data_IF_134029282062
#
_entry.id   IF_134029282062
#
_cell.length_a   1.000
_cell.length_b   1.000
_cell.length_c   1.000
_cell.angle_alpha   90.00
_cell.angle_beta   90.00
_cell.angle_gamma   90.00
#
_symmetry.space_group_name_H-M   'P 1'
#
loop_
_entity.id
_entity.type
_entity.pdbx_description
1 polymer ?
#
# COMPACT_ATOMS: atom_id res chain seq x y z
N UNK A 1 -12.29 -7.01 -13.39
CA UNK A 1 -11.44 -7.86 -12.26
C UNK A 1 -10.48 -6.38 -12.18
N UNK A 2 -9.34 -5.96 -13.19
CA UNK A 2 -8.54 -4.65 -13.05
C UNK A 2 -8.47 -3.99 -12.20
N UNK A 3 -9.65 -2.94 -12.76
CA UNK A 3 -10.49 -2.20 -12.09
C UNK A 3 -10.51 -2.07 -10.31
N UNK A 4 -11.09 -3.19 -9.91
CA UNK A 4 -11.67 -3.45 -8.67
C UNK A 4 -10.04 -3.57 -7.74
N UNK A 5 -8.83 -4.02 -8.34
CA UNK A 5 -7.79 -4.61 -7.71
C UNK A 5 -7.33 -2.48 -7.45
N UNK A 6 -6.76 -2.36 -8.52
CA UNK A 6 -6.53 -0.78 -8.16
C UNK A 6 -7.27 -0.09 -7.12
N UNK A 7 -8.83 0.01 -6.92
CA UNK A 7 -9.59 0.56 -6.13
C UNK A 7 -9.12 -0.26 -4.83
N UNK A 8 -9.36 -1.18 -4.72
CA UNK A 8 -8.89 -2.03 -3.66
C UNK A 8 -6.94 -1.54 -3.13
N UNK A 9 -6.09 -1.21 -3.74
CA UNK A 9 -5.01 -1.18 -3.53
C UNK A 9 -4.81 0.51 -2.99
N UNK A 10 -5.84 1.27 -3.45
CA UNK A 10 -6.00 2.68 -3.35
C UNK A 10 -6.78 3.16 -1.72
N UNK A 11 -7.29 1.80 -1.72
CA UNK A 11 -8.08 2.10 -0.30
C UNK A 11 -7.32 1.50 0.79
N UNK A 12 -6.51 0.72 0.66
CA UNK A 12 -5.22 0.06 1.38
C UNK A 12 -4.63 1.27 1.58
N UNK A 13 -3.87 1.53 1.10
CA UNK A 13 -2.93 2.99 0.99
C UNK A 13 -3.46 4.17 1.75
N UNK A 14 -4.99 4.12 1.34
CA UNK A 14 -5.25 5.51 2.26
C UNK A 14 -5.60 5.23 3.68
N UNK A 15 -6.56 3.76 3.94
CA UNK A 15 -6.45 3.09 5.46
C UNK A 15 -5.08 3.13 5.58
N UNK A 16 -3.76 2.50 5.56
CA UNK A 16 -2.61 2.54 5.71
C UNK A 16 -2.20 4.08 6.12
N UNK A 17 -2.32 4.93 5.99
CA UNK A 17 -1.80 6.31 5.72
C UNK A 17 -2.60 7.29 6.32
N UNK A 18 -3.53 6.61 6.98
CA UNK A 18 -4.64 7.32 8.31
C UNK A 18 -4.07 6.80 9.63
N UNK A 19 -3.81 5.28 9.61
CA UNK A 19 -3.03 4.94 10.53
C UNK A 19 -1.48 4.93 10.85
N UNK A 20 -1.06 5.66 9.96
CA UNK A 20 0.26 6.30 10.51
C UNK A 20 -0.65 7.77 10.83
N UNK A 21 -0.83 8.51 10.29
CA UNK A 21 -0.72 9.55 11.11
C UNK A 21 -1.93 9.73 12.10
N UNK A 22 -2.28 8.95 12.79
CA UNK A 22 -3.15 8.15 14.13
C UNK A 22 -1.91 7.50 14.88
N UNK A 23 -0.93 7.20 14.35
CA UNK A 23 0.42 7.02 14.80
C UNK A 23 1.02 7.83 15.49
N UNK A 24 1.64 9.19 14.44
CA UNK A 24 2.09 9.90 14.87
C UNK A 24 1.55 11.08 15.90
N UNK A 25 0.22 10.55 16.37
CA UNK A 25 -0.60 11.24 17.29
C UNK A 25 -0.69 10.35 18.34
N UNK A 26 0.19 9.38 18.29
CA UNK A 26 0.95 8.69 19.73
C UNK A 26 -0.76 7.52 19.99
N UNK A 27 -2.00 7.75 19.53
CA UNK A 27 -3.28 6.95 19.51
C UNK A 27 -2.89 5.77 19.07
N UNK A 28 -2.21 4.98 17.93
CA UNK A 28 -1.90 4.02 17.21
C UNK A 28 -0.43 3.67 17.20
N UNK A 29 0.21 2.28 17.72
CA UNK A 29 1.57 1.60 17.61
C UNK A 29 2.08 2.26 16.20
N UNK A 30 3.54 3.06 16.61
CA UNK A 30 4.05 3.22 15.50
C UNK A 30 4.92 2.56 14.57
N UNK A 31 5.07 1.18 15.66
CA UNK A 31 5.74 -0.03 14.90
C UNK A 31 5.09 -0.61 13.98
N UNK A 32 3.38 -0.99 13.73
CA UNK A 32 2.54 -1.57 13.45
C UNK A 32 2.23 -1.12 12.14
N UNK A 33 2.18 0.44 12.30
CA UNK A 33 1.63 1.33 11.00
C UNK A 33 2.57 1.65 10.05
N UNK A 34 4.09 1.94 10.28
CA UNK A 34 5.17 2.25 9.75
C UNK A 34 5.35 0.85 8.47
N UNK A 35 5.28 -0.61 9.10
CA UNK A 35 5.66 -1.71 8.11
C UNK A 35 4.27 -1.93 7.04
N UNK A 36 3.14 -1.39 7.72
CA UNK A 36 1.50 -1.48 6.88
C UNK A 36 1.56 -0.48 5.78
N UNK A 37 2.34 0.91 6.02
CA UNK A 37 2.32 1.67 5.09
C UNK A 37 3.00 1.47 3.97
N UNK A 38 4.68 0.97 4.43
CA UNK A 38 5.86 0.62 3.66
C UNK A 38 5.24 -0.46 2.81
N UNK A 39 4.41 -1.94 3.29
CA UNK A 39 4.15 -2.89 2.35
C UNK A 39 3.15 -2.57 1.68
N UNK A 40 2.26 -1.71 2.09
CA UNK A 40 1.12 -1.23 0.97
C UNK A 40 1.82 -0.42 -0.22
N UNK A 41 2.99 0.32 0.61
CA UNK A 41 3.08 1.03 -1.16
C UNK A 41 4.37 0.01 -2.25
N UNK A 42 4.87 -1.11 -1.41
CA UNK A 42 5.64 -2.07 -1.98
C UNK A 42 4.69 -2.60 -2.95
N UNK A 43 3.08 -3.06 -2.72
CA UNK A 43 2.40 -4.30 -3.14
C UNK A 43 2.02 -3.17 -4.61
N UNK A 44 1.22 -2.19 -4.20
CA UNK A 44 1.64 -1.21 -5.41
C UNK A 44 2.55 -1.01 -6.22
N UNK A 45 3.72 -0.84 -5.88
CA UNK A 45 4.63 -1.02 -6.98
C UNK A 45 5.02 -1.92 -7.47
N UNK A 46 4.53 -2.94 -6.70
CA UNK A 46 4.44 -4.27 -7.52
C UNK A 46 3.90 -4.88 -8.15
N UNK A 47 2.35 -4.41 -8.19
CA UNK A 47 1.57 -4.55 -9.37
C UNK A 47 1.52 -4.07 -10.37
N UNK A 48 2.43 -2.84 -10.09
CA UNK A 48 2.18 -1.99 -11.56
C UNK A 48 3.43 -2.16 -12.20
N UNK A 49 4.60 -2.68 -11.77
CA UNK A 49 5.55 -3.33 -12.14
C UNK A 49 5.18 -4.36 -13.05
N UNK A 50 4.54 -5.41 -12.06
CA UNK A 50 4.08 -6.83 -13.17
C UNK A 50 3.75 -6.55 -14.45
N UNK A 51 2.56 -5.32 -14.75
CA UNK A 51 2.44 -4.54 -16.36
C UNK A 51 3.14 -4.01 -16.97
N UNK A 52 4.23 -3.58 -16.48
CA UNK A 52 5.44 -3.38 -17.44
C UNK A 52 6.88 -3.85 -17.58
N UNK A 53 6.56 -5.46 -16.81
CA UNK A 53 7.51 -6.18 -16.74
C UNK A 53 7.66 -7.04 -18.31
N UNK A 54 8.90 -6.94 -19.16
CA UNK A 54 9.18 -7.47 -19.96
C UNK A 54 8.95 -8.69 -20.00
N UNK A 55 8.04 -9.39 -21.02
CA UNK A 55 7.60 -10.67 -21.23
C UNK A 55 9.28 -11.08 -22.57
N UNK A 56 10.61 -11.01 -21.58
CA UNK A 56 11.67 -11.69 -22.32
C UNK A 56 11.28 -13.13 -22.84
N UNK A 57 11.06 -13.32 -23.57
CA UNK A 57 11.33 -14.77 -24.22
C UNK A 57 11.69 -15.50 -23.75
#
# INVERSE_FOLDING_TARGET
MRKFHILLFICLLIGSFCLYILSLLKTFPLLISLPLLFGAIILIISYLNHYKRFKGF
#
